data_IF_510488482847
#
_entry.id   IF_510488482847
#
_cell.length_a   1.000
_cell.length_b   1.000
_cell.length_c   1.000
_cell.angle_alpha   90.00
_cell.angle_beta   90.00
_cell.angle_gamma   90.00
#
_symmetry.space_group_name_H-M   'P 1'
#
loop_
_entity.id
_entity.type
_entity.pdbx_description
1 polymer ?
#
# COMPACT_ATOMS: atom_id res chain seq x y z
N UNK A 1 13.27 -10.30 -7.89
CA UNK A 1 12.29 -10.21 -6.74
C UNK A 1 11.40 -11.01 -6.37
N UNK A 2 10.32 -10.98 -6.53
CA UNK A 2 9.12 -12.12 -5.70
C UNK A 2 9.46 -13.24 -5.90
N UNK A 3 9.77 -13.83 -7.39
CA UNK A 3 9.88 -15.27 -7.65
C UNK A 3 11.48 -15.69 -7.30
N UNK A 4 11.95 -14.60 -6.55
CA UNK A 4 13.27 -15.31 -5.91
C UNK A 4 13.22 -15.30 -4.28
N UNK A 5 12.13 -14.83 -3.59
CA UNK A 5 12.14 -14.47 -2.68
C UNK A 5 11.24 -16.00 -2.00
N UNK A 6 11.05 -16.27 -3.32
CA UNK A 6 9.56 -17.98 -2.84
C UNK A 6 10.55 -19.16 -1.89
N UNK A 7 11.90 -19.01 -2.54
CA UNK A 7 12.83 -19.92 -1.78
C UNK A 7 12.97 -20.15 -0.78
N UNK A 8 13.13 -18.75 0.04
CA UNK A 8 13.58 -18.80 0.98
C UNK A 8 12.23 -18.53 2.00
N UNK A 9 11.10 -18.40 1.50
CA UNK A 9 9.92 -18.14 2.23
C UNK A 9 9.64 -19.59 2.42
N UNK A 10 9.85 -20.50 1.35
CA UNK A 10 9.35 -22.12 1.82
C UNK A 10 10.17 -23.08 2.40
N UNK A 11 11.56 -22.22 2.80
CA UNK A 11 11.94 -22.51 3.86
C UNK A 11 11.78 -22.47 5.42
N UNK A 12 10.96 -21.17 5.56
CA UNK A 12 10.64 -20.82 6.44
C UNK A 12 8.91 -21.30 6.71
N UNK A 13 8.46 -21.40 5.71
CA UNK A 13 6.44 -22.22 5.67
C UNK A 13 6.22 -23.07 4.66
N UNK A 14 6.66 -24.34 5.27
CA UNK A 14 6.10 -25.61 4.23
C UNK A 14 4.64 -25.21 3.88
N UNK A 15 4.71 -24.50 3.32
CA UNK A 15 3.42 -24.67 2.00
C UNK A 15 3.70 -25.35 0.90
N UNK A 16 3.18 -26.30 0.34
CA UNK A 16 2.71 -26.81 -0.63
C UNK A 16 2.07 -25.26 -2.36
N UNK A 17 1.63 -24.92 -1.66
CA UNK A 17 1.20 -23.58 -2.86
C UNK A 17 1.24 -22.24 -2.22
N UNK A 18 1.46 -21.19 -3.55
CA UNK A 18 1.60 -19.73 -2.99
C UNK A 18 0.63 -18.83 -4.15
N UNK A 19 0.14 -18.71 -3.27
CA UNK A 19 -0.69 -17.11 -4.80
C UNK A 19 -0.51 -15.72 -3.78
N UNK A 20 -0.47 -15.06 -4.80
CA UNK A 20 -0.21 -13.40 -4.68
C UNK A 20 -0.98 -12.77 -5.90
N UNK A 21 -2.37 -11.66 -5.36
CA UNK A 21 -2.68 -11.11 -5.89
C UNK A 21 -2.84 -9.28 -5.12
N UNK A 22 -2.47 -8.43 -6.51
CA UNK A 22 -2.80 -7.18 -6.13
C UNK A 22 -4.81 -7.30 -6.39
N UNK A 23 -5.12 -5.99 -5.54
CA UNK A 23 -6.63 -6.12 -5.55
C UNK A 23 -6.57 -4.43 -5.55
N UNK A 24 -7.36 -3.57 -6.67
CA UNK A 24 -7.46 -2.52 -6.48
C UNK A 24 -8.51 -1.98 -6.67
N UNK A 25 -8.96 -1.45 -5.23
CA UNK A 25 -10.52 -1.22 -5.19
C UNK A 25 -11.21 -0.06 -6.40
N UNK A 26 -12.41 -0.37 -6.11
CA UNK A 26 -13.25 0.54 -7.41
C UNK A 26 -14.45 -0.12 -7.97
N UNK A 27 -14.83 0.34 -9.12
CA UNK A 27 -16.32 -0.17 -9.78
C UNK A 27 -15.76 -1.08 -10.81
N UNK A 28 -15.18 -1.56 -11.62
CA UNK A 28 -14.80 -2.89 -11.00
C UNK A 28 -13.84 -3.16 -10.40
N UNK A 29 -13.61 -3.95 -9.14
CA UNK A 29 -12.88 -4.41 -8.17
C UNK A 29 -11.74 -5.17 -8.97
N UNK A 30 -10.46 -4.92 -9.38
CA UNK A 30 -9.33 -5.11 -10.57
C UNK A 30 -8.87 -6.11 -9.42
N UNK A 31 -8.45 -7.42 -9.83
CA UNK A 31 -7.62 -8.48 -9.49
C UNK A 31 -6.54 -8.86 -10.16
N UNK A 32 -5.31 -8.62 -10.03
CA UNK A 32 -4.30 -8.76 -10.83
C UNK A 32 -3.71 -9.96 -9.87
N UNK A 33 -3.11 -11.00 -10.39
CA UNK A 33 -2.18 -11.81 -10.00
C UNK A 33 -0.98 -11.88 -10.47
N UNK A 34 -0.08 -12.09 -9.51
CA UNK A 34 1.82 -11.27 -9.69
C UNK A 34 2.55 -12.48 -9.98
N UNK A 35 2.22 -13.72 -8.72
CA UNK A 35 2.88 -14.89 -9.28
C UNK A 35 1.88 -16.32 -8.80
N UNK A 36 2.03 -17.41 -9.71
CA UNK A 36 1.73 -18.07 -9.92
C UNK A 36 2.72 -19.36 -9.28
N UNK A 37 2.81 -19.71 -8.04
CA UNK A 37 3.77 -20.05 -7.17
C UNK A 37 3.25 -21.75 -6.87
N UNK A 38 2.66 -22.57 -8.01
CA UNK A 38 2.71 -23.33 -7.90
C UNK A 38 1.07 -23.86 -7.44
N UNK A 39 -0.19 -22.73 -7.31
CA UNK A 39 -1.03 -22.72 -6.47
C UNK A 39 -1.97 -23.21 -8.17
N UNK A 40 -2.77 -23.90 -8.71
CA UNK A 40 -3.12 -24.58 -9.82
C UNK A 40 -3.41 -23.22 -10.65
N UNK A 41 -3.29 -22.87 -11.99
CA UNK A 41 -3.41 -22.15 -12.87
C UNK A 41 -5.21 -22.49 -13.30
N UNK A 42 -5.53 -23.62 -12.67
CA UNK A 42 -6.67 -24.02 -12.79
C UNK A 42 -7.78 -23.35 -11.98
N UNK A 43 -7.75 -23.07 -10.89
CA UNK A 43 -8.21 -22.61 -9.55
C UNK A 43 -8.67 -20.96 -9.97
N UNK A 44 -7.34 -20.70 -9.98
CA UNK A 44 -7.04 -19.20 -10.30
C UNK A 44 -8.07 -18.50 -12.01
N UNK A 45 -8.03 -19.48 -12.80
CA UNK A 45 -8.75 -18.89 -14.34
C UNK A 45 -10.34 -19.10 -13.79
N UNK A 46 -10.39 -19.65 -12.85
CA UNK A 46 -12.30 -20.21 -12.27
C UNK A 46 -12.16 -19.05 -11.17
N UNK A 47 -11.74 -18.43 -10.80
CA UNK A 47 -11.90 -17.71 -9.34
C UNK A 47 -12.42 -16.67 -9.27
N UNK A 48 -13.16 -16.12 -10.66
CA UNK A 48 -14.33 -15.09 -10.72
C UNK A 48 -15.69 -15.91 -10.18
N UNK A 49 -15.79 -17.08 -10.30
CA UNK A 49 -16.85 -17.78 -10.45
C UNK A 49 -16.91 -18.00 -8.92
N UNK A 50 -16.01 -18.25 -8.21
CA UNK A 50 -15.86 -18.58 -6.26
C UNK A 50 -15.87 -17.49 -5.84
N UNK A 51 -15.25 -16.61 -6.07
CA UNK A 51 -15.11 -15.55 -5.24
C UNK A 51 -16.27 -14.88 -4.88
N UNK A 52 -17.54 -14.69 -4.99
CA UNK A 52 -18.43 -14.57 -3.61
C UNK A 52 -18.82 -15.64 -2.73
N UNK A 53 -18.28 -16.79 -2.19
CA UNK A 53 -18.42 -17.82 -1.51
C UNK A 53 -16.86 -18.14 -1.19
N UNK A 54 -15.94 -17.10 -1.43
CA UNK A 54 -14.31 -17.86 -0.69
C UNK A 54 -14.98 -16.57 0.87
N UNK A 55 -14.37 -17.87 1.51
CA UNK A 55 -13.94 -17.77 3.10
C UNK A 55 -12.70 -17.11 3.13
N UNK A 56 -11.81 -17.23 2.71
CA UNK A 56 -10.01 -16.44 2.70
C UNK A 56 -10.76 -14.95 2.47
N UNK A 57 -11.36 -14.37 1.62
CA UNK A 57 -11.36 -13.13 1.18
C UNK A 57 -11.96 -12.81 2.12
N UNK A 58 -13.38 -13.15 2.50
CA UNK A 58 -14.49 -12.64 3.51
C UNK A 58 -13.52 -12.52 4.81
N UNK A 59 -12.80 -13.29 5.54
CA UNK A 59 -12.10 -13.54 6.41
C UNK A 59 -10.97 -12.10 6.51
N UNK A 60 -9.62 -12.19 5.28
CA UNK A 60 -8.75 -10.99 5.43
C UNK A 60 -9.36 -9.85 5.21
N UNK A 61 -9.90 -9.85 4.54
CA UNK A 61 -11.07 -8.37 4.20
C UNK A 61 -11.41 -7.61 5.78
N UNK A 62 -11.73 -8.46 6.52
CA UNK A 62 -12.48 -8.39 7.75
C UNK A 62 -11.45 -8.13 9.38
N UNK A 63 -9.83 -8.73 8.75
CA UNK A 63 -8.81 -8.69 9.72
C UNK A 63 -7.45 -8.54 8.67
N UNK A 64 -7.57 -7.03 8.15
CA UNK A 64 -6.66 -6.84 7.22
C UNK A 64 -4.88 -6.94 8.35
N UNK A 65 -4.34 -6.98 6.98
CA UNK A 65 -2.92 -7.18 7.84
C UNK A 65 -2.17 -8.34 8.66
N UNK A 66 -3.67 -9.05 8.95
CA UNK A 66 -3.13 -10.04 10.25
C UNK A 66 -3.25 -11.51 9.15
N UNK A 67 -2.42 -12.28 9.50
CA UNK A 67 -2.08 -13.36 9.14
C UNK A 67 -3.29 -14.47 9.51
N UNK A 68 -3.92 -15.29 9.14
CA UNK A 68 -4.87 -16.09 9.40
C UNK A 68 -5.24 -17.21 8.99
N UNK A 69 -4.87 -18.45 9.69
CA UNK A 69 -4.83 -20.21 9.24
C UNK A 69 -6.49 -20.01 9.33
N UNK A 70 -7.00 -21.10 8.14
CA UNK A 70 -8.17 -21.62 8.09
C UNK A 70 -8.95 -21.92 9.11
N UNK A 71 -8.50 -22.54 10.33
CA UNK A 71 -8.82 -22.76 11.75
C UNK A 71 -9.58 -21.70 12.45
N UNK A 72 -9.02 -19.95 11.75
CA UNK A 72 -9.40 -18.91 12.49
C UNK A 72 -10.83 -18.24 11.27
N UNK A 73 -10.66 -18.65 9.98
CA UNK A 73 -11.41 -17.79 8.99
C UNK A 73 -12.71 -19.06 8.83
N UNK A 74 -12.19 -20.64 9.10
CA UNK A 74 -13.84 -21.23 8.64
C UNK A 74 -13.56 -22.70 9.61
N UNK A 75 -15.02 -23.45 10.31
CA UNK A 75 -14.45 -24.68 10.79
C UNK A 75 -14.38 -25.34 10.00
N UNK A 76 -13.60 -26.60 10.96
CA UNK A 76 -13.57 -28.07 9.73
C UNK A 76 -14.53 -28.40 9.18
N UNK A 77 -15.62 -28.50 9.04
CA UNK A 77 -17.08 -29.05 9.08
C UNK A 77 -17.87 -28.10 8.06
N UNK A 78 -16.90 -26.58 7.96
CA UNK A 78 -18.11 -25.81 6.81
C UNK A 78 -17.11 -25.86 5.99
N UNK A 79 -15.36 -26.15 6.24
CA UNK A 79 -14.73 -26.16 4.89
C UNK A 79 -14.70 -27.18 4.05
N UNK A 80 -15.00 -28.23 4.79
CA UNK A 80 -14.96 -29.28 3.42
C UNK A 80 -16.38 -29.53 2.99
N UNK A 81 -17.11 -28.61 3.17
CA UNK A 81 -18.36 -28.22 2.63
C UNK A 81 -18.74 -26.83 1.48
N UNK A 82 -17.50 -26.50 1.69
CA UNK A 82 -17.05 -24.82 0.84
C UNK A 82 -16.81 -25.06 -0.60
N UNK A 83 -17.19 -24.00 -1.28
CA UNK A 83 -16.91 -24.44 -2.74
C UNK A 83 -15.83 -24.28 -3.23
N UNK A 84 -15.16 -23.79 -2.56
CA UNK A 84 -13.62 -23.75 -2.36
C UNK A 84 -12.80 -24.84 -2.47
N UNK A 85 -13.41 -25.40 -1.04
CA UNK A 85 -12.72 -27.08 -1.10
C UNK A 85 -13.54 -28.06 -2.12
N UNK A 86 -14.72 -27.67 -2.33
CA UNK A 86 -15.14 -28.80 -3.37
C UNK A 86 -14.43 -28.89 -4.93
N UNK A 87 -14.39 -27.97 -4.94
CA UNK A 87 -13.63 -27.26 -6.61
C UNK A 87 -11.97 -27.62 -6.47
N UNK A 88 -11.86 -27.50 -5.51
CA UNK A 88 -10.31 -27.86 -5.52
C UNK A 88 -10.12 -29.33 -5.61
N UNK A 89 -11.24 -30.00 -4.93
CA UNK A 89 -10.90 -31.65 -5.00
C UNK A 89 -11.12 -32.19 -6.57
N UNK A 90 -12.08 -31.85 -7.12
CA UNK A 90 -12.63 -31.37 -8.61
C UNK A 90 -12.08 -31.92 -9.66
N UNK A 91 -10.34 -30.67 -8.72
CA UNK A 91 -9.70 -30.06 -9.92
C UNK A 91 -8.16 -30.87 -9.76
N UNK A 92 -8.10 -32.45 -8.20
CA UNK A 92 -7.06 -32.54 -8.16
C UNK A 92 -6.13 -32.63 -6.92
N UNK A 93 -6.64 -31.06 -6.32
CA UNK A 93 -5.40 -30.56 -5.50
C UNK A 93 -5.56 -30.43 -4.08
N UNK A 94 -6.93 -30.87 -3.53
CA UNK A 94 -6.65 -31.47 -1.87
C UNK A 94 -6.53 -30.40 -1.17
N UNK A 95 -7.05 -29.13 -1.47
CA UNK A 95 -6.44 -28.05 -0.18
C UNK A 95 -6.80 -28.39 0.74
N UNK A 96 -5.99 -28.62 1.68
CA UNK A 96 -6.58 -29.28 2.78
C UNK A 96 -6.55 -28.09 4.17
N UNK A 97 -5.52 -27.14 3.68
CA UNK A 97 -4.57 -26.20 5.15
C UNK A 97 -5.01 -24.50 3.77
N UNK A 98 -5.31 -23.46 4.62
CA UNK A 98 -5.30 -22.76 3.67
C UNK A 98 -4.41 -21.74 4.98
N UNK A 99 -3.49 -20.39 5.04
CA UNK A 99 -2.88 -19.44 5.70
C UNK A 99 -2.99 -18.20 4.83
N UNK A 100 -3.52 -16.84 4.85
CA UNK A 100 -3.37 -15.71 4.04
C UNK A 100 -3.41 -14.60 4.80
N UNK A 101 -2.95 -13.52 4.33
CA UNK A 101 -3.31 -12.20 4.69
C UNK A 101 -3.73 -11.10 3.66
N UNK A 102 -4.05 -10.00 4.03
CA UNK A 102 -4.17 -9.03 2.82
C UNK A 102 -3.58 -7.94 3.38
N UNK A 103 -2.85 -7.20 2.66
CA UNK A 103 -2.29 -6.56 2.66
C UNK A 103 -2.52 -4.54 2.44
N UNK A 104 -2.07 -3.36 3.07
CA UNK A 104 -2.90 -2.41 2.05
C UNK A 104 -1.52 -1.81 1.68
N UNK A 105 -0.96 -1.59 0.61
CA UNK A 105 0.08 -1.11 -0.13
C UNK A 105 -0.18 -0.05 -0.02
N UNK A 106 -1.47 0.59 -0.50
CA UNK A 106 -2.03 2.46 -0.82
C UNK A 106 -2.80 2.41 -0.62
N UNK A 107 -3.43 3.30 -0.45
CA UNK A 107 -4.79 3.62 -0.13
C UNK A 107 -5.47 3.35 -1.48
N UNK A 108 -6.18 2.53 -1.37
CA UNK A 108 -7.34 1.74 -2.03
C UNK A 108 -6.74 0.67 -2.76
N UNK A 109 -5.30 0.34 -2.46
CA UNK A 109 -4.50 -1.11 -3.28
C UNK A 109 -4.21 -1.82 -2.44
N UNK A 110 -4.41 -2.89 -2.26
CA UNK A 110 -4.07 -3.94 -1.54
C UNK A 110 -3.60 -5.41 -2.17
N UNK A 111 -3.08 -6.21 -1.42
CA UNK A 111 -2.40 -7.41 -1.64
C UNK A 111 -1.82 -8.53 -1.03
N UNK A 112 -3.12 -9.22 -1.86
CA UNK A 112 -3.71 -10.41 -0.65
C UNK A 112 -1.95 -11.79 -1.25
N UNK A 113 -1.77 -12.46 -0.13
CA UNK A 113 -1.09 -13.18 -0.12
C UNK A 113 -1.41 -14.41 0.66
N UNK A 114 -1.64 -15.60 -0.27
CA UNK A 114 -2.43 -17.22 0.16
C UNK A 114 -1.17 -18.16 0.21
N UNK A 115 -1.59 -19.02 0.76
CA UNK A 115 -0.85 -19.74 0.91
C UNK A 115 -1.17 -21.68 1.23
N UNK A 116 -1.26 -22.76 0.54
CA UNK A 116 -1.96 -23.63 0.64
C UNK A 116 -0.83 -24.77 1.29
N UNK A 117 -1.56 -26.25 1.43
CA UNK A 117 -1.30 -27.42 1.45
C UNK A 117 -2.03 -28.18 1.31
N UNK A 118 -1.40 -29.51 0.90
CA UNK A 118 -2.42 -30.43 0.15
C UNK A 118 -2.65 -31.55 1.46
N UNK A 119 -2.20 -31.15 2.64
CA UNK A 119 -1.83 -32.60 3.80
C UNK A 119 -2.63 -31.57 4.25
N UNK A 120 -3.70 -32.70 5.62
CA UNK A 120 -4.09 -32.37 6.76
C UNK A 120 -3.54 -31.78 7.46
N UNK A 121 -2.02 -31.55 7.72
CA UNK A 121 -1.15 -30.91 8.96
C UNK A 121 -1.50 -29.41 8.77
N UNK A 122 -2.27 -28.73 9.81
CA UNK A 122 -2.27 -27.36 10.01
C UNK A 122 -1.01 -26.29 10.32
N UNK A 123 -1.09 -25.61 9.75
CA UNK A 123 -0.06 -24.38 9.44
C UNK A 123 -0.19 -24.15 11.12
N UNK A 124 1.28 -24.09 11.33
CA UNK A 124 1.75 -24.14 13.18
C UNK A 124 1.48 -22.78 13.31
N UNK A 125 1.79 -21.87 14.54
CA UNK A 125 1.41 -21.33 15.30
C UNK A 125 3.21 -19.86 15.12
N UNK A 126 4.00 -20.67 15.06
CA UNK A 126 5.39 -20.50 14.99
C UNK A 126 5.34 -20.09 12.82
N UNK A 127 4.84 -20.75 12.32
CA UNK A 127 4.84 -20.29 10.81
C UNK A 127 4.31 -19.18 10.93
N UNK A 128 2.59 -19.30 11.33
CA UNK A 128 1.97 -18.03 11.29
C UNK A 128 2.84 -16.79 11.66
N UNK A 129 3.21 -17.07 12.82
CA UNK A 129 3.78 -15.75 13.37
C UNK A 129 5.33 -15.07 12.30
N UNK A 130 5.90 -16.30 11.48
CA UNK A 130 6.81 -15.97 11.45
C UNK A 130 6.56 -15.12 9.66
N UNK A 131 5.36 -15.36 8.97
CA UNK A 131 4.37 -14.99 8.03
C UNK A 131 4.32 -13.76 8.23
N UNK A 132 3.66 -13.50 9.47
CA UNK A 132 2.78 -11.91 10.24
C UNK A 132 4.28 -11.00 10.53
N UNK A 133 5.54 -11.69 10.50
CA UNK A 133 6.73 -10.95 10.84
C UNK A 133 6.82 -10.71 9.51
N UNK A 134 7.13 -10.86 8.40
CA UNK A 134 7.26 -10.47 7.03
C UNK A 134 6.26 -9.54 6.50
N UNK A 135 4.83 -9.48 7.03
CA UNK A 135 4.13 -8.60 6.57
C UNK A 135 4.48 -7.46 5.89
N UNK A 136 5.05 -6.68 6.83
CA UNK A 136 5.93 -5.39 6.47
C UNK A 136 6.94 -5.46 5.37
N UNK A 137 7.77 -6.40 5.65
CA UNK A 137 8.70 -6.44 4.66
C UNK A 137 8.15 -6.64 2.87
N UNK A 138 6.80 -7.56 3.10
CA UNK A 138 6.67 -7.59 1.91
C UNK A 138 6.04 -6.53 1.03
N UNK A 139 4.77 -5.99 2.42
CA UNK A 139 4.31 -4.80 1.68
C UNK A 139 5.53 -3.58 1.42
N UNK A 140 6.62 -3.52 1.95
CA UNK A 140 7.43 -2.46 0.94
C UNK A 140 8.14 -3.32 -0.26
N UNK A 141 8.21 -4.32 -0.02
CA UNK A 141 8.89 -5.02 -1.61
C UNK A 141 7.72 -5.06 -2.30
N UNK A 142 6.65 -5.30 -2.02
CA UNK A 142 5.36 -5.01 -3.56
C UNK A 142 5.33 -3.82 -3.48
N UNK A 143 5.48 -2.38 -2.76
CA UNK A 143 5.19 -0.96 -3.24
C UNK A 143 6.32 -0.56 -3.87
N UNK A 144 7.17 -1.23 -3.39
CA UNK A 144 8.63 -0.69 -4.33
C UNK A 144 8.84 -1.40 -5.87
N UNK A 145 8.65 -2.72 -5.88
CA UNK A 145 8.73 -3.35 -6.98
C UNK A 145 7.30 -2.28 -7.75
N UNK A 146 6.23 -1.84 -7.54
CA UNK A 146 4.99 -1.25 -8.20
C UNK A 146 5.60 -0.34 -8.50
N UNK A 147 6.74 0.89 -7.84
CA UNK A 147 7.17 1.74 -8.39
C UNK A 147 7.82 1.71 -9.62
N UNK A 148 8.75 0.80 -9.44
CA UNK A 148 9.97 -0.22 -10.32
C UNK A 148 9.49 -0.38 -11.30
N UNK A 149 8.27 -1.19 -11.37
CA UNK A 149 7.62 -1.92 -13.04
C UNK A 149 7.37 -1.75 -14.00
N UNK A 150 9.24 -1.56 -14.86
CA UNK A 150 9.22 -1.76 -16.14
C UNK A 150 10.58 -2.67 -16.42
N UNK A 151 10.01 -3.51 -17.05
CA UNK A 151 11.40 -4.43 -17.21
C UNK A 151 11.87 -3.57 -18.66
N UNK A 152 13.27 -3.05 -17.72
CA UNK A 152 13.92 -1.40 -18.50
C UNK A 152 15.20 -1.78 -17.44
N UNK A 153 16.52 -2.17 -18.39
CA UNK A 153 17.63 -2.08 -17.89
C UNK A 153 17.76 -0.56 -17.61
N UNK A 154 18.64 -0.29 -16.51
CA UNK A 154 18.73 1.26 -15.71
C UNK A 154 18.67 2.65 -16.39
N UNK A 155 19.19 2.52 -17.54
CA UNK A 155 18.44 3.68 -18.90
C UNK A 155 17.13 3.89 -19.35
N UNK A 156 16.38 2.85 -19.25
CA UNK A 156 15.25 2.37 -20.17
C UNK A 156 14.64 2.81 -18.83
N UNK A 157 14.63 2.42 -18.00
CA UNK A 157 13.95 2.77 -16.49
C UNK A 157 13.67 4.22 -16.29
N UNK A 158 14.48 4.54 -16.20
CA UNK A 158 14.79 6.23 -16.43
C UNK A 158 13.64 6.56 -17.05
N UNK A 159 14.05 6.38 -18.94
CA UNK A 159 13.51 6.83 -19.53
C UNK A 159 11.57 6.28 -19.74
N UNK A 160 11.21 5.45 -19.18
CA UNK A 160 9.96 5.11 -18.55
C UNK A 160 9.30 5.70 -17.93
N UNK A 161 9.93 6.20 -16.72
CA UNK A 161 10.03 6.45 -15.48
C UNK A 161 9.68 8.14 -15.97
N UNK A 162 10.15 8.81 -16.69
CA UNK A 162 10.50 10.02 -17.02
C UNK A 162 9.49 10.58 -18.24
N UNK A 163 8.92 9.67 -19.01
CA UNK A 163 7.85 9.35 -20.35
C UNK A 163 6.27 9.24 -19.95
N UNK A 164 6.25 8.57 -18.57
CA UNK A 164 4.98 9.00 -17.86
C UNK A 164 4.52 9.79 -17.25
N UNK A 165 4.91 11.47 -17.07
CA UNK A 165 4.93 11.92 -16.95
C UNK A 165 4.76 12.34 -15.36
N UNK A 166 4.28 11.70 -14.10
CA UNK A 166 3.90 11.42 -13.07
C UNK A 166 4.59 10.90 -11.49
N UNK A 167 6.05 11.05 -12.11
CA UNK A 167 6.86 10.88 -10.83
C UNK A 167 8.05 12.05 -11.14
N UNK A 168 7.95 13.05 -9.61
CA UNK A 168 9.29 13.80 -9.12
C UNK A 168 10.50 13.13 -8.83
N UNK A 169 11.39 12.80 -9.73
CA UNK A 169 12.19 11.73 -9.34
C UNK A 169 13.62 12.14 -9.05
N UNK A 170 14.46 11.74 -8.60
CA UNK A 170 16.24 12.19 -8.42
C UNK A 170 16.88 10.84 -8.28
N UNK A 171 17.80 10.28 -9.19
CA UNK A 171 18.50 8.85 -8.86
C UNK A 171 19.91 9.65 -8.27
N UNK A 172 20.43 8.60 -7.72
CA UNK A 172 21.66 8.43 -7.02
C UNK A 172 22.33 7.52 -6.76
N UNK A 173 23.73 7.73 -6.92
CA UNK A 173 24.37 7.01 -6.19
C UNK A 173 25.35 7.11 -4.91
N UNK A 174 24.89 6.41 -3.90
CA UNK A 174 26.05 7.07 -2.86
C UNK A 174 26.94 7.07 -2.94
N UNK A 175 27.60 7.71 -2.21
CA UNK A 175 27.28 8.68 -1.02
C UNK A 175 26.68 9.90 -1.24
N UNK A 176 26.53 10.35 -2.73
CA UNK A 176 26.16 11.77 -2.92
C UNK A 176 26.20 12.38 -4.65
N UNK A 177 26.68 11.28 -5.26
CA UNK A 177 26.22 11.17 -7.17
C UNK A 177 25.32 11.06 -7.28
N UNK A 178 24.48 12.44 -7.82
CA UNK A 178 23.08 12.45 -8.77
C UNK A 178 23.45 12.12 -9.89
N UNK A 179 22.95 11.28 -10.68
CA UNK A 179 22.73 10.66 -11.93
C UNK A 179 21.62 11.36 -12.70
N UNK A 180 20.67 11.51 -12.46
CA UNK A 180 19.48 12.21 -12.77
C UNK A 180 18.32 13.41 -11.87
N UNK A 181 17.79 13.91 -12.61
CA UNK A 181 16.72 14.89 -11.76
C UNK A 181 15.72 15.06 -12.70
N UNK A 182 14.49 14.81 -12.13
CA UNK A 182 13.08 14.96 -13.27
C UNK A 182 13.10 16.77 -13.01
N UNK A 183 12.37 17.36 -14.18
CA UNK A 183 12.34 18.78 -14.00
C UNK A 183 11.38 19.47 -12.90
N UNK A 184 10.56 18.82 -12.58
CA UNK A 184 9.54 18.64 -11.65
C UNK A 184 10.05 18.38 -10.10
N UNK A 185 10.58 17.30 -10.25
CA UNK A 185 11.59 17.38 -8.38
C UNK A 185 12.83 18.31 -8.76
N UNK A 186 13.04 19.19 -9.72
CA UNK A 186 14.17 20.41 -9.35
C UNK A 186 12.81 21.29 -8.98
N UNK A 187 12.00 21.94 -9.57
CA UNK A 187 10.75 22.66 -8.61
C UNK A 187 10.50 22.04 -7.58
N UNK A 188 10.26 21.38 -7.23
CA UNK A 188 9.91 20.89 -5.76
C UNK A 188 10.80 20.85 -5.15
N UNK A 189 12.43 20.55 -5.00
CA UNK A 189 13.56 20.93 -4.34
C UNK A 189 13.65 22.96 -4.26
N UNK A 190 13.61 23.28 -5.24
CA UNK A 190 13.66 24.90 -4.66
C UNK A 190 12.53 25.02 -3.80
N UNK A 191 11.29 24.51 -4.33
CA UNK A 191 10.14 25.29 -3.51
C UNK A 191 10.12 24.95 -1.80
N UNK A 192 10.77 23.38 -1.93
CA UNK A 192 10.77 23.13 -0.32
C UNK A 192 12.05 23.49 0.53
N UNK A 193 13.13 23.93 -0.26
CA UNK A 193 14.34 23.81 0.01
C UNK A 193 15.18 25.16 -0.06
N UNK A 194 14.62 26.32 0.22
CA UNK A 194 15.07 27.59 -0.42
C UNK A 194 16.49 27.59 -0.12
N UNK A 195 17.34 27.74 -0.74
CA UNK A 195 18.87 28.73 -0.93
C UNK A 195 19.87 28.56 -0.44
N UNK A 196 19.63 27.73 1.19
CA UNK A 196 21.09 27.50 1.46
C UNK A 196 21.24 26.21 1.73
N UNK A 197 20.08 25.09 1.66
CA UNK A 197 20.18 23.67 1.82
C UNK A 197 20.63 23.57 0.22
N UNK A 198 20.02 23.80 -0.66
CA UNK A 198 20.33 23.44 -2.48
C UNK A 198 21.46 24.49 -2.65
N UNK A 199 22.32 24.06 -2.27
CA UNK A 199 23.90 25.03 -3.16
C UNK A 199 23.79 24.32 -4.24
N UNK A 200 22.74 25.13 -5.81
CA UNK A 200 22.99 24.85 -6.94
C UNK A 200 24.07 24.19 -7.66
N UNK A 201 24.18 22.51 -6.86
CA UNK A 201 24.85 21.60 -7.61
C UNK A 201 24.53 19.78 -7.49
N UNK A 202 23.23 20.04 -6.29
CA UNK A 202 22.80 18.69 -5.94
C UNK A 202 22.03 18.13 -4.89
N UNK A 203 21.01 17.43 -4.39
CA UNK A 203 19.66 17.35 -3.53
C UNK A 203 20.27 17.91 -2.14
N UNK A 204 19.40 18.55 -1.11
CA UNK A 204 19.28 18.78 0.15
C UNK A 204 20.04 17.81 0.79
N UNK A 205 21.05 18.68 1.72
CA UNK A 205 22.06 17.58 2.83
C UNK A 205 21.26 17.03 3.39
N UNK A 206 20.16 17.10 3.99
CA UNK A 206 19.20 16.08 4.76
C UNK A 206 18.91 15.17 3.85
N UNK A 207 18.48 14.72 2.65
CA UNK A 207 18.07 13.99 1.94
C UNK A 207 19.39 13.25 1.59
N UNK A 208 20.82 14.03 1.31
CA UNK A 208 22.05 13.18 1.33
C UNK A 208 22.13 11.91 2.80
N UNK A 209 22.20 12.96 4.18
CA UNK A 209 22.43 12.51 5.04
C UNK A 209 21.59 10.98 5.28
N UNK A 210 20.15 10.99 5.17
CA UNK A 210 19.67 10.07 4.91
C UNK A 210 19.60 8.66 4.40
N UNK A 211 19.98 9.28 3.13
CA UNK A 211 20.60 8.24 1.93
C UNK A 211 22.17 7.42 2.67
N UNK A 212 22.75 8.36 2.86
CA UNK A 212 24.01 7.41 4.08
C UNK A 212 23.49 7.02 4.89
N UNK A 213 22.49 6.89 5.91
CA UNK A 213 22.29 6.42 7.03
C UNK A 213 21.79 5.29 6.55
N UNK A 214 20.76 5.17 5.09
CA UNK A 214 19.72 3.82 4.86
C UNK A 214 20.74 3.42 4.02
N UNK A 215 22.00 3.39 3.62
CA UNK A 215 23.02 2.21 2.80
C UNK A 215 23.90 1.54 3.85
N UNK A 216 23.87 2.07 5.28
CA UNK A 216 24.35 1.42 6.22
C UNK A 216 23.42 0.94 7.45
N UNK A 217 21.79 0.75 6.90
CA UNK A 217 21.17 -0.68 7.84
C UNK A 217 20.66 -1.39 6.79
N UNK A 218 20.78 -2.32 8.12
CA UNK A 218 20.21 -3.52 7.04
C UNK A 218 18.54 -3.70 6.64
N UNK A 219 18.62 -4.43 5.96
CA UNK A 219 17.28 -4.53 5.01
C UNK A 219 15.59 -4.50 5.75
N UNK A 220 15.56 -4.97 7.50
CA UNK A 220 14.49 -4.38 7.94
C UNK A 220 14.57 -3.11 8.46
N UNK A 221 15.43 -2.90 9.03
CA UNK A 221 15.72 -1.39 9.58
C UNK A 221 15.52 -0.30 8.69
N UNK A 222 16.05 -0.71 7.51
CA UNK A 222 15.99 0.28 6.32
C UNK A 222 14.35 0.22 5.62
N UNK A 223 13.59 -0.77 5.78
CA UNK A 223 12.15 -0.23 5.50
C UNK A 223 11.60 0.25 6.84
N UNK A 224 11.81 0.65 7.72
CA UNK A 224 11.33 1.45 8.44
C UNK A 224 11.80 3.14 8.63
N UNK A 225 12.77 3.32 7.49
CA UNK A 225 13.31 4.77 7.35
C UNK A 225 13.37 5.22 6.37
N UNK A 226 13.10 4.39 5.29
CA UNK A 226 12.82 4.48 3.66
C UNK A 226 11.98 5.71 3.46
N UNK A 227 11.43 6.64 4.10
CA UNK A 227 10.32 7.83 3.70
C UNK A 227 10.89 8.80 4.73
N UNK A 228 11.32 10.09 4.37
CA UNK A 228 11.09 11.37 4.90
C UNK A 228 9.77 12.11 4.60
N UNK A 229 9.44 12.88 5.60
CA UNK A 229 8.16 13.97 5.76
C UNK A 229 8.75 15.45 6.14
N UNK A 230 8.46 16.35 4.80
CA UNK A 230 8.71 17.31 5.07
C UNK A 230 7.48 18.56 5.00
N UNK A 231 6.81 19.27 6.22
CA UNK A 231 6.35 20.15 6.46
C UNK A 231 5.90 21.53 6.40
N UNK A 232 5.30 22.46 5.44
CA UNK A 232 5.43 23.70 5.15
C UNK A 232 4.01 24.43 4.79
N UNK A 233 3.67 25.10 5.77
CA UNK A 233 1.94 25.78 5.81
C UNK A 233 1.15 24.72 5.49
N UNK A 234 0.57 24.46 4.46
CA UNK A 234 -0.44 23.32 4.25
C UNK A 234 -0.20 22.78 3.26
N UNK A 235 1.44 22.07 2.78
CA UNK A 235 1.20 20.93 2.40
C UNK A 235 2.17 19.74 2.98
N UNK A 236 2.48 19.07 2.41
CA UNK A 236 2.89 17.85 2.92
C UNK A 236 4.17 17.24 1.82
N UNK A 237 5.73 16.92 1.61
CA UNK A 237 6.65 16.48 1.12
C UNK A 237 6.85 15.16 1.36
N UNK A 238 6.40 14.37 0.95
CA UNK A 238 6.56 12.91 1.47
C UNK A 238 8.06 12.88 0.25
N UNK A 239 9.13 12.05 0.84
CA UNK A 239 10.20 11.68 -0.32
C UNK A 239 10.57 10.02 0.20
N UNK A 240 10.26 9.54 -0.55
CA UNK A 240 10.44 7.95 -0.14
C UNK A 240 12.11 7.35 -0.98
N UNK A 241 12.83 6.57 -0.47
CA UNK A 241 14.08 6.15 -0.78
C UNK A 241 13.82 4.42 -1.10
N UNK A 242 14.12 4.21 -2.38
CA UNK A 242 14.14 2.98 -2.96
C UNK A 242 15.26 2.45 -4.08
N UNK A 243 15.89 1.72 -3.07
CA UNK A 243 17.51 1.18 -3.47
C UNK A 243 16.63 0.32 -5.11
N UNK A 244 17.51 0.56 -6.12
CA UNK A 244 17.47 -0.10 -7.16
C UNK A 244 17.99 -1.68 -6.89
N UNK A 245 17.06 -2.19 -8.29
CA UNK A 245 17.90 -4.03 -8.20
C UNK A 245 19.62 -3.96 -8.33
N UNK A 246 20.08 -4.51 -7.71
CA UNK A 246 21.66 -4.43 -8.60
C UNK A 246 21.79 -4.93 -9.58
N UNK A 247 21.79 -4.01 -10.68
CA UNK A 247 22.54 -4.34 -12.13
C UNK A 247 24.50 -3.81 -11.93
N UNK A 248 24.98 -4.58 -12.95
CA UNK A 248 26.28 -4.47 -12.80
C UNK A 248 26.54 -3.11 -12.84
N UNK A 249 27.15 -2.51 -11.69
CA UNK A 249 27.65 -1.35 -11.54
C UNK A 249 27.29 -0.92 -9.40
N UNK A 250 27.57 0.24 -9.29
CA UNK A 250 27.35 0.71 -8.21
C UNK A 250 25.85 0.79 -7.83
N UNK A 251 25.45 0.64 -6.54
CA UNK A 251 24.47 0.30 -6.13
C UNK A 251 23.45 1.45 -6.11
N UNK A 252 22.17 2.25 -6.54
CA UNK A 252 21.81 3.24 -7.02
C UNK A 252 20.67 2.79 -6.38
N UNK A 253 20.08 4.63 -5.84
CA UNK A 253 18.84 4.37 -5.01
C UNK A 253 17.87 5.73 -5.78
N UNK A 254 16.65 5.76 -5.81
CA UNK A 254 15.74 6.56 -6.35
C UNK A 254 15.07 6.80 -5.28
N UNK A 255 14.87 8.70 -5.55
CA UNK A 255 14.02 9.14 -4.27
C UNK A 255 13.19 9.99 -5.13
N UNK A 256 12.08 9.40 -5.01
CA UNK A 256 10.44 9.93 -5.45
C UNK A 256 10.32 11.06 -4.47
N UNK A 257 9.89 12.21 -4.83
CA UNK A 257 9.36 13.26 -4.01
C UNK A 257 7.54 13.35 -4.55
N UNK A 258 6.88 13.34 -3.05
CA UNK A 258 5.42 13.35 -3.95
C UNK A 258 5.18 14.54 -2.62
N UNK A 259 4.46 15.79 -3.45
CA UNK A 259 3.72 16.83 -2.42
C UNK A 259 1.95 16.75 -2.68
N UNK A 260 1.38 16.66 -1.30
CA UNK A 260 0.19 16.51 -0.81
C UNK A 260 -0.43 17.85 -0.09
N UNK A 261 -1.14 18.07 -0.36
CA UNK A 261 -2.37 19.11 0.78
C UNK A 261 -1.82 18.50 2.03
N UNK A 262 -1.79 19.49 3.26
CA UNK A 262 -1.93 18.55 4.78
C UNK A 262 -3.16 18.68 5.02
N UNK A 263 -3.93 19.25 4.08
CA UNK A 263 -5.44 19.51 4.35
C UNK A 263 -5.92 18.81 3.41
N UNK A 264 -6.50 17.30 3.23
CA UNK A 264 -7.47 17.13 2.27
C UNK A 264 -8.66 18.19 2.10
N UNK A 265 -8.84 19.13 1.35
CA UNK A 265 -9.49 20.15 1.25
C UNK A 265 -11.21 19.82 0.63
N UNK A 266 -12.00 19.66 0.88
CA UNK A 266 -13.41 19.10 0.64
C UNK A 266 -13.34 19.49 -0.91
N UNK A 267 -13.54 18.50 -1.68
CA UNK A 267 -14.26 18.55 -3.08
C UNK A 267 -15.47 19.78 -3.44
N UNK A 268 -14.71 20.64 -4.52
CA UNK A 268 -15.85 21.97 -4.45
C UNK A 268 -17.61 21.47 -4.68
N UNK A 269 -17.64 20.54 -5.07
CA UNK A 269 -19.33 19.97 -5.08
C UNK A 269 -19.62 19.33 -4.15
N UNK A 270 -19.02 18.83 -3.22
CA UNK A 270 -19.63 18.72 -1.44
C UNK A 270 -19.36 19.77 -0.46
N UNK A 271 -18.47 20.79 -0.76
CA UNK A 271 -18.78 22.03 -0.38
C UNK A 271 -19.79 22.83 -0.29
N UNK A 272 -20.54 22.74 -1.57
CA UNK A 272 -21.30 23.62 -1.87
C UNK A 272 -23.11 23.28 -1.40
N UNK A 273 -22.70 21.84 -0.84
CA UNK A 273 -23.94 21.52 -0.25
C UNK A 273 -23.49 21.21 1.87
N UNK A 274 -22.87 22.08 2.06
CA UNK A 274 -22.88 22.17 3.52
C UNK A 274 -22.28 23.68 4.06
N UNK A 275 -22.78 24.20 5.46
CA UNK A 275 -22.16 25.56 5.44
C UNK A 275 -20.71 25.31 5.93
N UNK A 276 -20.35 26.89 6.02
CA UNK A 276 -18.89 27.05 6.22
C UNK A 276 -18.61 25.82 7.73
N UNK A 277 -18.97 26.06 8.62
CA UNK A 277 -18.75 25.03 9.64
C UNK A 277 -18.73 23.74 9.30
N UNK A 278 -19.47 23.31 9.11
CA UNK A 278 -19.96 21.73 8.65
C UNK A 278 -18.48 21.60 7.31
N UNK A 279 -17.99 22.52 6.35
CA UNK A 279 -16.69 22.79 5.61
C UNK A 279 -15.43 22.03 6.40
N UNK A 280 -15.37 22.77 7.64
CA UNK A 280 -14.03 22.97 8.70
C UNK A 280 -14.47 21.54 9.20
N UNK A 281 -15.98 21.01 9.80
CA UNK A 281 -15.26 19.69 9.97
C UNK A 281 -15.04 18.69 9.36
N UNK A 282 -16.07 18.75 7.84
CA UNK A 282 -15.56 18.07 6.73
C UNK A 282 -13.94 17.24 6.09
N UNK A 283 -13.27 18.66 6.56
CA UNK A 283 -12.16 18.61 6.35
C UNK A 283 -11.23 18.38 6.94
N UNK A 284 -11.76 18.61 8.48
CA UNK A 284 -11.14 17.05 9.56
C UNK A 284 -11.64 16.08 9.31
N UNK A 285 -12.56 15.33 8.85
CA UNK A 285 -12.82 14.10 8.79
C UNK A 285 -12.27 13.72 7.31
N UNK A 286 -12.06 14.34 6.54
CA UNK A 286 -11.31 13.62 5.16
C UNK A 286 -9.50 13.53 5.54
N UNK A 287 -9.09 14.35 7.21
CA UNK A 287 -8.00 13.84 7.49
C UNK A 287 -7.48 13.05 8.26
N UNK A 288 -9.10 12.51 8.73
CA UNK A 288 -9.02 11.23 9.40
C UNK A 288 -8.62 11.30 11.35
N UNK A 289 -9.18 12.17 11.66
CA UNK A 289 -9.39 12.89 12.57
C UNK A 289 -10.43 12.62 13.58
N UNK A 290 -10.14 11.85 14.68
CA UNK A 290 -11.82 11.68 15.26
C UNK A 290 -12.82 12.53 16.06
N UNK A 291 -13.69 12.57 16.55
CA UNK A 291 -15.16 13.47 16.74
C UNK A 291 -13.92 14.08 17.87
N UNK A 292 -13.07 13.55 19.12
CA UNK A 292 -12.12 14.61 20.16
C UNK A 292 -11.34 15.47 19.40
N UNK A 293 -10.97 14.82 18.54
CA UNK A 293 -9.40 15.55 17.66
C UNK A 293 -10.36 16.59 16.55
N UNK A 294 -11.42 16.76 16.26
CA UNK A 294 -11.99 17.27 15.51
C UNK A 294 -12.62 18.47 16.85
N UNK A 295 -12.76 18.20 17.86
CA UNK A 295 -13.57 19.12 18.85
C UNK A 295 -12.19 19.63 19.28
N UNK A 296 -11.47 19.17 19.87
CA UNK A 296 -10.12 20.11 20.23
C UNK A 296 -9.87 20.84 18.87
N UNK A 297 -9.40 20.48 18.07
CA UNK A 297 -8.81 21.60 16.92
C UNK A 297 -9.93 22.79 16.65
N UNK A 298 -11.14 22.58 16.82
CA UNK A 298 -11.80 23.38 16.23
C UNK A 298 -12.34 24.07 17.26
N UNK A 299 -11.50 23.89 18.50
CA UNK A 299 -12.60 24.46 20.25
C UNK A 299 -14.11 24.94 20.47
N UNK A 300 -14.60 23.41 19.99
CA UNK A 300 -15.96 22.79 20.11
C UNK A 300 -15.99 21.89 20.86
N UNK A 301 -17.29 21.51 21.76
CA UNK A 301 -17.61 20.55 22.63
C UNK A 301 -17.68 19.26 21.54
N UNK A 302 -16.86 17.60 22.22
CA UNK A 302 -17.08 16.50 21.83
C UNK A 302 -18.65 16.28 20.69
N UNK A 303 -19.44 16.44 21.26
CA UNK A 303 -20.93 16.39 21.18
C UNK A 303 -21.58 17.40 20.44
N UNK A 304 -20.60 18.27 20.19
CA UNK A 304 -21.12 19.09 18.97
C UNK A 304 -20.86 19.00 17.47
N UNK A 305 -19.32 18.35 17.71
CA UNK A 305 -18.35 18.27 16.78
C UNK A 305 -19.03 16.22 16.02
N UNK A 306 -19.75 15.95 16.87
CA UNK A 306 -20.75 14.24 16.49
C UNK A 306 -22.32 14.76 15.63
N UNK A 307 -22.66 16.02 16.33
CA UNK A 307 -24.06 16.96 15.71
C UNK A 307 -23.67 17.18 14.42
N UNK A 308 -22.39 18.21 13.92
CA UNK A 308 -21.77 18.33 12.97
C UNK A 308 -21.24 17.12 11.65
N UNK A 309 -21.11 16.19 12.45
CA UNK A 309 -20.78 14.94 11.15
C UNK A 309 -22.07 14.15 11.23
N UNK A 310 -22.90 14.45 11.74
CA UNK A 310 -24.42 13.45 11.38
C UNK A 310 -25.26 14.28 10.40
N UNK A 311 -25.05 15.83 10.58
CA UNK A 311 -25.30 16.84 9.83
C UNK A 311 -25.09 16.99 8.91
N UNK A 312 -23.47 16.65 8.54
CA UNK A 312 -22.71 16.34 6.99
C UNK A 312 -23.05 14.90 6.23
N UNK A 313 -23.51 14.20 7.02
CA UNK A 313 -24.36 12.45 6.40
C UNK A 313 -25.43 13.24 5.77
N UNK A 314 -26.40 13.90 6.68
CA UNK A 314 -27.58 14.14 5.93
C UNK A 314 -27.38 14.67 5.01
N UNK A 315 -26.98 15.94 5.14
CA UNK A 315 -26.59 16.79 3.74
C UNK A 315 -25.87 16.06 2.22
N UNK A 316 -25.06 15.38 2.64
CA UNK A 316 -24.46 14.67 1.58
C UNK A 316 -25.08 13.17 1.15
N UNK A 317 -26.28 13.19 1.92
CA UNK A 317 -26.71 11.16 1.71
C UNK A 317 -25.82 10.69 1.71
N UNK A 318 -24.51 10.19 2.81
CA UNK A 318 -23.95 9.80 2.86
C UNK A 318 -24.20 8.98 4.34
N UNK A 319 -24.10 7.43 4.58
CA UNK A 319 -24.61 6.89 5.63
C UNK A 319 -23.41 6.56 6.53
N UNK A 320 -22.27 6.94 6.65
CA UNK A 320 -21.33 6.38 7.56
C UNK A 320 -20.09 7.30 7.19
N UNK A 321 -19.03 7.49 8.36
CA UNK A 321 -18.05 8.27 7.69
C UNK A 321 -17.00 7.44 6.60
N UNK A 322 -16.97 5.90 6.30
CA UNK A 322 -16.30 5.40 4.69
C UNK A 322 -17.01 5.61 3.89
N UNK A 323 -18.34 6.33 3.96
CA UNK A 323 -19.56 6.65 2.95
C UNK A 323 -19.07 7.69 2.22
N UNK A 324 -18.95 8.47 3.24
CA UNK A 324 -18.39 10.07 2.96
C UNK A 324 -17.00 10.31 2.38
N UNK A 325 -15.81 9.81 3.11
CA UNK A 325 -14.83 9.77 2.65
C UNK A 325 -14.54 8.87 0.94
N UNK A 326 -15.21 8.01 0.43
CA UNK A 326 -15.50 7.15 -0.23
C UNK A 326 -15.57 7.87 -1.46
N UNK A 327 -16.93 8.77 -1.30
CA UNK A 327 -17.53 10.01 -2.33
C UNK A 327 -16.77 11.33 -2.13
N UNK A 328 -15.76 11.51 -0.93
CA UNK A 328 -15.02 12.60 -1.55
C UNK A 328 -13.84 12.12 -2.48
N UNK A 329 -13.10 10.82 -2.38
CA UNK A 329 -12.49 10.38 -3.11
C UNK A 329 -12.64 10.50 -4.49
N UNK A 330 -13.57 9.90 -4.65
CA UNK A 330 -14.27 9.62 -6.59
C UNK A 330 -14.32 11.16 -6.87
N UNK A 331 -14.57 12.22 -6.07
CA UNK A 331 -14.34 13.83 -6.62
C UNK A 331 -13.10 14.31 -6.91
N UNK A 332 -11.88 13.76 -5.60
CA UNK A 332 -10.68 13.93 -5.99
C UNK A 332 -9.87 13.15 -7.14
N UNK A 333 -10.10 13.23 -8.40
CA UNK A 333 -9.63 13.05 -9.39
C UNK A 333 -8.24 13.49 -8.91
N UNK A 334 -7.01 12.44 -9.66
CA UNK A 334 -5.56 12.93 -9.94
C UNK A 334 -5.44 14.05 -10.91
N UNK A 335 -5.27 15.29 -11.07
CA UNK A 335 -4.42 15.88 -12.19
C UNK A 335 -3.04 15.16 -12.97
#
# INVERSE_FOLDING_TARGET
MLREGRQPLARLIASDYMAMCIVTAGPPVRYQWLEEAGAPNKLLAQYASLQPNDFVLQSVVRRRGTVLRDSEMISRRELVRSPLYLQSRDMGMNLEQVMAVLLEIQPGVFCGITLYRDRRRAFSRREQAAMQFLTRDFTVAIRNSRLIATPSRGDRLLEALSQRQQFETILMVPPSTEIHRSDRASALLKKWFPLGESARRGPPACLLERLNALTRMDIHERARHDTMDFRQDNQLLLVNFVEMPAHDGPRQWALFLHEFPKSISLPSQLAKQLTPRQIEVAEAMLNNKSDEEIAEALGIKKNTAKVHVRDIYESLKCSTRGDFMYQALQLMKPI
#
